data_IF_300183500204
#
_entry.id   IF_300183500204
#
_cell.length_a   1.000
_cell.length_b   1.000
_cell.length_c   1.000
_cell.angle_alpha   90.00
_cell.angle_beta   90.00
_cell.angle_gamma   90.00
#
_symmetry.space_group_name_H-M   'P 1'
#
loop_
_entity.id
_entity.type
_entity.pdbx_description
1 polymer ?
#
# COMPACT_ATOMS: atom_id res chain seq x y z
N UNK A 1 -77.07 -4.37 43.14
CA UNK A 1 -78.10 -5.04 42.73
C UNK A 1 -77.27 -5.79 42.10
N UNK A 2 -76.54 -7.18 42.53
CA UNK A 2 -77.23 -8.71 41.73
C UNK A 2 -76.95 -8.49 40.26
N UNK A 3 -75.69 -9.50 40.01
CA UNK A 3 -75.99 -10.79 39.88
C UNK A 3 -74.77 -11.37 39.55
N UNK A 4 -74.22 -12.64 39.83
CA UNK A 4 -73.10 -13.61 40.01
C UNK A 4 -73.65 -14.07 38.69
N UNK A 5 -73.10 -14.95 37.50
CA UNK A 5 -72.82 -16.39 37.00
C UNK A 5 -71.62 -16.47 36.78
N UNK A 6 -71.38 -17.63 37.47
CA UNK A 6 -70.06 -19.00 37.38
C UNK A 6 -70.41 -19.44 36.19
N UNK A 7 -69.72 -20.05 35.82
CA UNK A 7 -69.23 -21.43 34.78
C UNK A 7 -68.22 -22.04 34.33
N UNK A 8 -67.79 -22.99 35.08
CA UNK A 8 -66.79 -23.95 34.48
C UNK A 8 -65.79 -24.12 34.26
N UNK A 9 -64.73 -24.74 34.40
CA UNK A 9 -63.14 -25.10 33.51
C UNK A 9 -63.77 -26.38 32.76
N UNK A 10 -63.17 -26.29 31.34
CA UNK A 10 -62.90 -27.32 30.57
C UNK A 10 -61.27 -26.93 29.89
N UNK A 11 -60.57 -28.08 30.72
CA UNK A 11 -59.26 -28.47 30.15
C UNK A 11 -59.29 -29.15 28.73
N UNK A 12 -58.50 -28.43 27.92
CA UNK A 12 -58.52 -29.01 26.35
C UNK A 12 -57.21 -28.71 26.16
N UNK A 13 -56.56 -30.19 25.88
CA UNK A 13 -55.32 -30.24 25.67
C UNK A 13 -54.75 -30.01 23.87
N UNK A 14 -54.38 -29.35 23.73
CA UNK A 14 -54.12 -28.68 22.53
C UNK A 14 -52.46 -28.88 22.10
N UNK A 15 -52.11 -30.45 21.76
CA UNK A 15 -51.20 -30.41 20.88
C UNK A 15 -50.76 -29.58 19.96
N UNK A 16 -50.52 -28.55 19.66
CA UNK A 16 -49.58 -27.90 18.69
C UNK A 16 -48.33 -28.49 18.01
N UNK A 17 -48.50 -29.00 17.01
CA UNK A 17 -47.69 -29.59 15.67
C UNK A 17 -47.07 -27.74 15.43
N UNK A 18 -45.73 -27.62 16.37
CA UNK A 18 -44.39 -26.64 15.64
C UNK A 18 -44.38 -26.93 14.22
N UNK A 19 -44.39 -26.45 13.23
CA UNK A 19 -44.08 -26.16 12.40
C UNK A 19 -43.22 -25.29 12.22
N UNK A 20 -41.95 -26.50 12.22
CA UNK A 20 -40.24 -25.77 12.05
C UNK A 20 -40.25 -25.30 10.11
N UNK A 21 -40.28 -23.49 10.39
CA UNK A 21 -40.43 -23.40 9.34
C UNK A 21 -38.95 -23.26 9.14
N UNK A 22 -38.26 -23.65 8.02
CA UNK A 22 -36.85 -23.48 7.47
C UNK A 22 -36.96 -22.15 7.03
N UNK A 23 -36.30 -21.29 7.48
CA UNK A 23 -35.96 -20.00 6.70
C UNK A 23 -34.55 -20.19 5.75
N UNK A 24 -35.17 -20.96 4.38
CA UNK A 24 -33.87 -20.73 3.57
C UNK A 24 -33.53 -19.55 3.52
N UNK A 25 -32.16 -18.98 3.92
CA UNK A 25 -31.07 -17.69 3.94
C UNK A 25 -31.16 -18.22 2.45
N UNK A 26 -31.55 -16.64 1.74
CA UNK A 26 -31.39 -16.24 0.74
C UNK A 26 -30.15 -16.08 0.40
N UNK A 27 -29.92 -16.81 -0.69
CA UNK A 27 -27.94 -16.71 -0.83
C UNK A 27 -27.38 -15.47 -1.50
N UNK A 28 -26.55 -14.41 -1.11
CA UNK A 28 -26.09 -13.51 -1.18
C UNK A 28 -25.90 -13.38 -2.45
N UNK A 29 -26.38 -12.08 -3.53
CA UNK A 29 -25.81 -11.56 -4.87
C UNK A 29 -24.61 -11.52 -5.31
N UNK A 30 -23.85 -12.67 -6.38
CA UNK A 30 -22.56 -12.29 -6.82
C UNK A 30 -22.17 -10.35 -6.45
N UNK A 31 -20.99 -10.32 -6.11
CA UNK A 31 -20.17 -9.05 -6.56
C UNK A 31 -19.94 -8.84 -7.62
N UNK A 32 -20.36 -7.63 -7.63
CA UNK A 32 -20.20 -7.27 -8.85
C UNK A 32 -19.34 -5.56 -8.86
N UNK A 33 -18.82 -5.25 -10.22
CA UNK A 33 -18.10 -3.96 -10.12
C UNK A 33 -18.81 -3.14 -10.49
N UNK A 34 -18.51 -1.68 -10.35
CA UNK A 34 -19.79 -0.66 -10.47
C UNK A 34 -20.74 -0.60 -10.28
N UNK A 35 -20.81 -1.22 -8.65
CA UNK A 35 -22.22 -1.41 -8.40
C UNK A 35 -21.78 -0.70 -6.80
N UNK A 36 -23.18 0.22 -6.74
CA UNK A 36 -23.08 0.37 -5.16
C UNK A 36 -24.01 -0.47 -3.93
N UNK A 37 -23.28 -0.22 -2.89
CA UNK A 37 -23.34 -1.45 -1.85
C UNK A 37 -23.55 -0.40 -1.11
N UNK A 38 -24.50 -0.53 0.13
CA UNK A 38 -24.79 0.17 1.57
C UNK A 38 -24.13 -0.73 2.69
N UNK A 39 -24.16 -0.03 3.43
CA UNK A 39 -22.75 -0.60 4.90
C UNK A 39 -23.96 -1.85 4.96
N UNK A 40 -23.68 -3.16 5.72
CA UNK A 40 -24.39 -4.52 5.85
C UNK A 40 -24.93 -5.38 5.14
N UNK A 41 -24.58 -4.78 3.45
CA UNK A 41 -25.28 -5.37 2.28
C UNK A 41 -23.96 -6.78 1.82
N UNK A 42 -24.87 -8.04 1.80
CA UNK A 42 -24.13 -9.17 1.58
C UNK A 42 -23.94 -9.40 0.00
N UNK A 43 -22.94 -10.25 -0.08
CA UNK A 43 -22.73 -10.89 -1.42
C UNK A 43 -21.58 -11.40 -1.15
N UNK A 44 -21.50 -12.42 -2.54
CA UNK A 44 -21.03 -13.45 -2.77
C UNK A 44 -19.72 -13.43 -3.19
N UNK A 45 -18.77 -13.64 -3.33
CA UNK A 45 -17.67 -13.69 -4.78
C UNK A 45 -16.67 -14.91 -4.12
N UNK A 46 -16.63 -15.41 -5.17
CA UNK A 46 -15.64 -16.50 -5.49
C UNK A 46 -16.02 -17.74 -4.22
N UNK A 47 -17.26 -18.09 -4.45
CA UNK A 47 -18.08 -19.05 -2.97
C UNK A 47 -17.83 -18.54 -1.68
N UNK A 48 -17.30 -17.54 -1.21
CA UNK A 48 -16.93 -16.88 -0.25
C UNK A 48 -18.58 -15.89 0.31
N UNK A 49 -18.73 -15.53 1.17
CA UNK A 49 -19.84 -14.52 1.62
C UNK A 49 -18.98 -13.58 2.10
N UNK A 50 -19.17 -12.40 2.11
CA UNK A 50 -18.67 -11.13 2.48
C UNK A 50 -19.87 -10.31 2.31
N UNK A 51 -19.43 -9.06 4.03
CA UNK A 51 -20.78 -7.83 4.50
C UNK A 51 -20.22 -6.76 3.90
N UNK A 52 -20.55 -5.59 3.65
CA UNK A 52 -19.91 -4.23 3.23
C UNK A 52 -20.07 -3.50 4.79
N UNK A 53 -18.70 -3.35 4.98
CA UNK A 53 -18.44 -2.58 6.37
C UNK A 53 -18.54 -1.13 5.84
N UNK A 54 -18.41 -0.24 4.85
CA UNK A 54 -18.72 0.99 4.49
C UNK A 54 -19.38 1.46 2.52
N UNK A 55 -19.98 2.00 3.14
CA UNK A 55 -20.94 2.28 1.57
C UNK A 55 -20.10 2.76 0.79
N UNK A 56 -19.91 2.08 -0.20
CA UNK A 56 -19.13 2.60 -1.52
C UNK A 56 -20.02 2.09 -3.10
N UNK A 57 -19.53 2.58 -4.21
CA UNK A 57 -19.82 2.07 -5.57
C UNK A 57 -18.53 1.53 -5.73
N UNK A 58 -18.70 0.04 -5.77
CA UNK A 58 -17.22 -0.72 -6.37
C UNK A 58 -16.80 -0.58 -7.84
N UNK A 59 -15.08 -1.08 -7.64
CA UNK A 59 -14.60 -0.55 -9.12
C UNK A 59 -13.63 -1.94 -9.08
N UNK A 60 -13.59 -2.37 -10.52
CA UNK A 60 -12.95 -3.15 -10.97
C UNK A 60 -11.28 -2.93 -9.90
N UNK A 61 -11.06 -4.68 -9.37
CA UNK A 61 -9.87 -5.00 -8.29
C UNK A 61 -10.35 -4.34 -7.34
N UNK A 62 -11.53 -4.13 -6.76
CA UNK A 62 -11.88 -4.05 -5.30
C UNK A 62 -12.78 -5.14 -5.29
N UNK A 63 -12.46 -6.37 -5.64
CA UNK A 63 -13.23 -7.53 -5.11
C UNK A 63 -13.15 -7.86 -3.72
N UNK A 64 -14.20 -8.46 -3.09
CA UNK A 64 -14.35 -8.07 -1.27
C UNK A 64 -12.75 -8.62 -0.69
N UNK A 65 -12.26 -9.89 -0.98
CA UNK A 65 -10.95 -9.97 -0.55
C UNK A 65 -9.76 -9.46 -0.78
N UNK A 66 -9.59 -8.35 -1.62
CA UNK A 66 -8.59 -7.48 -2.05
C UNK A 66 -8.99 -6.12 -1.41
N UNK A 67 -10.22 -5.54 -0.80
CA UNK A 67 -10.29 -4.56 0.42
C UNK A 67 -11.15 -4.77 1.39
N UNK A 68 -10.23 -5.51 2.54
CA UNK A 68 -11.08 -6.03 3.33
C UNK A 68 -11.02 -4.36 4.49
N UNK A 69 -11.19 -3.04 4.06
CA UNK A 69 -11.51 -1.95 4.99
C UNK A 69 -12.75 -1.82 4.24
N UNK A 70 -13.17 -2.61 3.20
CA UNK A 70 -14.97 -2.34 2.37
C UNK A 70 -15.44 -3.61 2.68
N UNK A 71 -14.92 -4.18 2.80
CA UNK A 71 -15.74 -6.22 3.05
C UNK A 71 -14.86 -6.73 4.19
N UNK A 72 -15.89 -7.20 4.95
CA UNK A 72 -15.98 -8.63 5.94
C UNK A 72 -16.11 -9.63 5.61
N UNK A 73 -15.33 -10.88 5.63
CA UNK A 73 -15.91 -12.44 5.21
C UNK A 73 -16.70 -12.69 6.65
N UNK A 74 -17.93 -12.99 5.74
CA UNK A 74 -18.87 -13.63 6.82
C UNK A 74 -18.68 -15.38 6.85
N UNK A 75 -17.89 -16.09 7.66
CA UNK A 75 -17.94 -17.33 7.50
C UNK A 75 -16.58 -18.03 7.37
N UNK A 76 -15.48 -18.28 8.25
CA UNK A 76 -14.30 -19.11 7.86
C UNK A 76 -14.04 -19.83 8.36
N UNK A 77 -13.85 -21.31 8.44
CA UNK A 77 -13.10 -22.47 8.77
C UNK A 77 -12.18 -21.86 9.23
N UNK A 78 -11.38 -21.87 10.85
CA UNK A 78 -9.79 -21.73 11.00
C UNK A 78 -8.62 -22.15 10.28
N UNK A 79 -7.95 -21.27 9.67
CA UNK A 79 -6.80 -21.63 8.95
C UNK A 79 -6.03 -23.22 9.93
N UNK A 80 -5.58 -23.88 9.43
CA UNK A 80 -4.40 -24.92 10.02
C UNK A 80 -3.17 -24.29 10.45
N UNK A 81 -2.88 -24.54 12.44
CA UNK A 81 -1.82 -24.02 12.84
C UNK A 81 -0.51 -24.17 12.46
N UNK A 82 0.33 -23.30 12.02
CA UNK A 82 1.65 -23.75 11.21
C UNK A 82 2.48 -24.36 12.35
N UNK A 83 2.56 -25.45 11.70
CA UNK A 83 3.91 -26.16 12.21
C UNK A 83 5.51 -25.46 12.61
N UNK A 84 5.78 -25.17 13.10
CA UNK A 84 7.29 -25.15 13.46
C UNK A 84 8.72 -25.10 12.52
N UNK A 85 8.56 -24.03 12.18
CA UNK A 85 9.57 -23.75 11.08
C UNK A 85 11.42 -23.98 11.45
N UNK A 86 11.98 -24.25 10.97
CA UNK A 86 13.38 -25.29 11.05
C UNK A 86 14.09 -24.02 11.14
N UNK A 87 15.17 -23.81 12.13
CA UNK A 87 16.42 -22.66 12.47
C UNK A 87 16.93 -22.41 11.39
N UNK A 88 17.47 -21.20 10.64
CA UNK A 88 18.13 -20.72 9.42
C UNK A 88 19.29 -21.21 9.65
N UNK A 89 20.06 -21.92 8.23
CA UNK A 89 20.92 -22.37 7.90
C UNK A 89 21.78 -20.76 7.82
N UNK A 90 23.19 -21.05 8.21
CA UNK A 90 24.25 -19.68 7.88
C UNK A 90 24.72 -19.68 6.54
N UNK A 91 23.99 -18.02 6.21
CA UNK A 91 24.35 -17.58 4.84
C UNK A 91 25.40 -18.23 3.96
N UNK A 92 25.54 -18.68 2.44
CA UNK A 92 26.32 -19.34 1.92
C UNK A 92 27.71 -17.79 1.72
N UNK A 93 28.68 -18.18 1.55
CA UNK A 93 29.84 -17.44 1.36
C UNK A 93 29.80 -16.66 0.15
N UNK A 94 29.65 -15.71 -0.87
CA UNK A 94 29.77 -15.01 -2.43
C UNK A 94 30.29 -16.57 -2.95
N UNK A 95 29.76 -16.43 -3.95
CA UNK A 95 30.27 -17.69 -4.83
C UNK A 95 31.87 -16.39 -5.32
N UNK A 96 32.70 -17.45 -5.66
CA UNK A 96 34.06 -17.21 -6.53
C UNK A 96 34.05 -16.51 -7.95
N UNK A 97 34.78 -15.95 -8.35
CA UNK A 97 34.41 -15.35 -9.62
C UNK A 97 34.84 -16.53 -10.85
N UNK A 98 33.18 -16.48 -12.30
CA UNK A 98 33.14 -17.48 -12.95
C UNK A 98 31.70 -17.50 -12.85
N UNK A 99 30.64 -16.97 -12.25
CA UNK A 99 29.11 -17.15 -12.26
C UNK A 99 28.54 -17.55 -13.41
N UNK A 100 27.63 -18.72 -13.72
CA UNK A 100 27.31 -19.01 -14.91
C UNK A 100 26.00 -17.83 -14.66
N UNK A 101 25.29 -17.40 -16.46
CA UNK A 101 23.95 -16.12 -16.51
C UNK A 101 23.20 -17.31 -15.67
N UNK A 102 23.05 -18.50 -15.40
CA UNK A 102 21.71 -18.84 -14.66
C UNK A 102 22.00 -19.17 -13.33
N UNK A 103 20.79 -18.71 -12.63
CA UNK A 103 21.29 -19.11 -11.08
C UNK A 103 21.25 -20.56 -10.78
N UNK A 104 22.10 -20.48 -9.02
CA UNK A 104 22.66 -21.91 -9.00
C UNK A 104 20.89 -22.86 -7.95
N UNK A 105 21.03 -23.69 -8.90
CA UNK A 105 19.53 -24.52 -9.01
C UNK A 105 19.71 -24.80 -7.08
N UNK A 106 18.39 -24.47 -6.58
CA UNK A 106 17.90 -24.91 -5.05
C UNK A 106 17.18 -25.76 -4.81
N UNK A 107 16.90 -26.85 -3.79
CA UNK A 107 16.01 -28.03 -3.51
C UNK A 107 14.62 -27.26 -3.43
N UNK A 108 14.65 -25.86 -3.00
CA UNK A 108 13.21 -25.55 -2.49
C UNK A 108 12.52 -24.27 -3.52
N UNK A 109 13.34 -24.52 -4.43
CA UNK A 109 12.86 -23.39 -5.35
C UNK A 109 11.55 -24.22 -6.82
N UNK A 110 11.02 -23.25 -6.87
CA UNK A 110 9.94 -23.98 -7.96
C UNK A 110 10.46 -23.23 -9.29
N UNK A 111 10.68 -24.50 -10.26
CA UNK A 111 11.02 -24.42 -11.72
C UNK A 111 9.87 -24.70 -12.16
N UNK A 112 9.60 -23.54 -13.07
CA UNK A 112 8.24 -23.54 -14.21
C UNK A 112 9.37 -23.97 -15.55
N UNK A 113 8.43 -24.51 -16.58
CA UNK A 113 8.94 -24.62 -18.17
C UNK A 113 9.23 -23.47 -18.59
N UNK A 114 10.73 -23.89 -18.89
CA UNK A 114 11.64 -22.66 -19.96
C UNK A 114 12.40 -21.98 -19.01
N UNK A 115 12.56 -22.25 -17.39
CA UNK A 115 12.87 -21.91 -16.67
C UNK A 115 14.55 -22.06 -16.66
N UNK A 116 15.17 -21.59 -16.17
CA UNK A 116 16.82 -21.72 -15.95
C UNK A 116 17.88 -21.92 -14.88
N UNK A 117 18.74 -22.91 -14.49
CA UNK A 117 19.49 -23.22 -13.15
C UNK A 117 20.75 -24.03 -13.69
N UNK A 118 21.53 -23.45 -12.76
CA UNK A 118 23.14 -24.22 -12.68
C UNK A 118 23.15 -25.17 -11.95
N UNK A 119 24.29 -26.45 -12.22
CA UNK A 119 24.79 -27.16 -11.02
C UNK A 119 26.56 -27.54 -11.65
N UNK A 120 27.06 -27.76 -11.00
CA UNK A 120 28.33 -27.44 -11.22
C UNK A 120 28.46 -27.32 -12.53
N UNK A 121 28.76 -25.79 -13.21
CA UNK A 121 29.09 -25.43 -14.50
C UNK A 121 28.11 -26.00 -15.42
N UNK A 122 27.14 -26.35 -15.21
CA UNK A 122 25.97 -26.42 -16.58
C UNK A 122 25.12 -25.82 -16.40
N UNK A 123 24.39 -25.57 -16.88
CA UNK A 123 22.55 -24.87 -17.65
C UNK A 123 22.12 -25.90 -17.57
N UNK A 124 20.85 -25.81 -17.14
CA UNK A 124 20.19 -26.62 -17.29
C UNK A 124 18.54 -25.98 -17.63
N UNK A 125 17.50 -26.67 -18.15
CA UNK A 125 16.74 -25.78 -18.70
C UNK A 125 15.28 -26.57 -18.40
N UNK A 126 14.18 -26.05 -17.06
CA UNK A 126 13.23 -26.87 -16.68
C UNK A 126 12.55 -26.83 -17.92
N UNK A 127 11.80 -28.15 -18.38
CA UNK A 127 10.70 -28.91 -19.06
C UNK A 127 9.31 -28.70 -19.11
N UNK A 128 9.05 -28.59 -17.79
CA UNK A 128 8.07 -28.12 -17.22
C UNK A 128 7.53 -27.94 -15.34
N UNK A 129 6.51 -28.34 -14.84
CA UNK A 129 6.99 -27.58 -13.27
C UNK A 129 7.46 -28.60 -12.76
N UNK A 130 8.59 -28.42 -11.79
CA UNK A 130 9.69 -29.35 -11.01
C UNK A 130 9.85 -28.49 -9.92
N UNK A 131 10.02 -29.50 -8.82
CA UNK A 131 10.67 -29.14 -7.43
C UNK A 131 11.63 -30.26 -7.07
N UNK A 132 12.94 -29.68 -6.14
CA UNK A 132 13.63 -30.72 -5.56
C UNK A 132 13.76 -32.00 -6.42
N UNK A 133 14.30 -31.90 -7.83
CA UNK A 133 14.41 -32.40 -8.69
C UNK A 133 15.65 -32.14 -9.01
N UNK A 134 16.94 -32.50 -8.77
CA UNK A 134 18.55 -31.90 -9.52
C UNK A 134 18.43 -32.31 -10.59
N UNK A 135 18.91 -31.16 -11.08
CA UNK A 135 19.05 -31.22 -12.47
C UNK A 135 20.34 -32.14 -13.05
N UNK A 136 21.22 -31.79 -12.39
CA UNK A 136 22.51 -33.33 -12.76
C UNK A 136 21.88 -34.23 -12.52
N UNK A 137 20.92 -34.98 -11.79
CA UNK A 137 20.84 -36.41 -12.25
C UNK A 137 19.09 -36.43 -12.42
N UNK A 138 18.42 -35.76 -13.17
CA UNK A 138 17.16 -35.29 -13.46
C UNK A 138 16.99 -35.11 -14.78
N UNK A 139 17.93 -35.43 -15.90
CA UNK A 139 17.97 -34.35 -17.26
C UNK A 139 18.18 -35.28 -18.31
N UNK A 140 18.03 -35.22 -19.59
CA UNK A 140 17.73 -35.77 -20.62
C UNK A 140 17.68 -34.91 -22.09
N UNK A 141 17.66 -35.50 -22.73
CA UNK A 141 17.31 -34.72 -23.96
C UNK A 141 15.59 -34.01 -24.49
N UNK A 142 15.17 -33.09 -24.93
CA UNK A 142 13.96 -32.83 -25.22
C UNK A 142 12.97 -34.11 -25.86
N UNK A 143 11.94 -34.34 -25.24
CA UNK A 143 10.95 -35.68 -25.15
C UNK A 143 11.54 -36.84 -24.03
N UNK A 144 12.47 -36.77 -23.48
CA UNK A 144 13.02 -37.53 -22.76
C UNK A 144 11.77 -38.53 -21.74
N UNK A 145 11.15 -37.39 -21.21
CA UNK A 145 10.32 -37.53 -20.32
C UNK A 145 10.89 -37.31 -18.66
N UNK A 146 12.13 -36.37 -18.57
CA UNK A 146 12.77 -35.77 -17.63
C UNK A 146 12.73 -34.48 -17.87
N UNK A 147 12.36 -34.23 -16.23
CA UNK A 147 11.95 -32.96 -15.96
C UNK A 147 13.35 -31.73 -16.36
N UNK A 148 14.25 -31.88 -16.61
CA UNK A 148 15.42 -31.08 -17.04
C UNK A 148 15.94 -31.22 -18.53
N UNK A 149 16.31 -30.11 -19.35
CA UNK A 149 17.37 -30.59 -20.61
C UNK A 149 18.71 -29.52 -19.94
N UNK A 150 19.85 -30.38 -20.71
CA UNK A 150 20.94 -29.78 -20.31
C UNK A 150 20.89 -28.94 -21.24
N UNK A 151 21.42 -27.33 -21.42
CA UNK A 151 21.07 -26.86 -22.46
C UNK A 151 23.03 -26.06 -22.58
N UNK A 152 24.01 -26.64 -21.85
CA UNK A 152 25.15 -26.14 -21.95
C UNK A 152 25.79 -26.13 -21.01
N UNK A 153 27.09 -25.46 -21.30
CA UNK A 153 28.46 -25.37 -19.91
C UNK A 153 28.08 -23.87 -19.80
N UNK A 154 28.21 -23.19 -18.29
CA UNK A 154 28.36 -21.97 -18.49
C UNK A 154 29.55 -21.31 -19.00
N UNK A 155 29.07 -20.28 -19.81
CA UNK A 155 30.54 -19.83 -20.51
C UNK A 155 30.53 -18.63 -19.59
N UNK A 156 32.01 -18.32 -19.61
CA UNK A 156 31.95 -16.91 -19.05
C UNK A 156 32.02 -15.41 -20.35
N UNK A 157 31.20 -15.37 -19.36
CA UNK A 157 29.90 -13.87 -20.15
C UNK A 157 31.65 -12.82 -19.75
N UNK A 158 31.61 -12.20 -21.12
CA UNK A 158 32.42 -10.78 -20.73
C UNK A 158 32.41 -10.50 -19.44
N UNK A 159 33.10 -10.37 -18.93
CA UNK A 159 33.10 -9.38 -17.00
C UNK A 159 32.03 -8.16 -17.25
N UNK A 160 30.82 -8.61 -16.55
CA UNK A 160 29.75 -7.66 -16.12
C UNK A 160 30.57 -6.06 -16.46
N UNK A 161 30.26 -5.66 -17.60
CA UNK A 161 30.67 -4.08 -17.51
C UNK A 161 30.30 -3.37 -16.37
N UNK A 162 31.02 -3.00 -15.25
CA UNK A 162 30.67 -2.23 -13.90
C UNK A 162 29.42 -1.51 -14.25
N UNK A 163 27.94 -2.20 -13.74
CA UNK A 163 26.85 -0.78 -13.75
C UNK A 163 27.44 0.07 -13.02
N UNK A 164 27.11 0.84 -13.71
CA UNK A 164 27.19 2.33 -12.52
C UNK A 164 26.56 2.74 -11.51
N UNK A 165 27.44 2.56 -10.20
CA UNK A 165 26.97 2.60 -9.00
C UNK A 165 25.98 3.50 -8.57
N UNK A 166 25.19 3.06 -9.14
CA UNK A 166 23.49 3.99 -8.42
C UNK A 166 24.48 5.09 -7.80
N UNK A 167 23.73 6.77 -8.01
CA UNK A 167 23.79 7.65 -6.96
C UNK A 167 23.16 7.47 -5.91
N UNK A 168 24.54 7.81 -5.03
CA UNK A 168 23.80 8.04 -3.22
C UNK A 168 22.72 8.66 -3.31
N UNK A 169 21.67 8.24 -2.43
CA UNK A 169 20.52 8.66 -2.02
C UNK A 169 20.89 10.27 -1.99
N UNK A 170 20.21 10.96 -1.86
CA UNK A 170 20.76 12.62 -1.73
C UNK A 170 20.80 12.88 0.04
N UNK A 171 21.74 13.67 0.65
CA UNK A 171 21.20 13.57 2.37
C UNK A 171 19.97 13.88 2.49
N UNK A 172 19.93 13.22 4.10
CA UNK A 172 18.38 13.84 4.71
C UNK A 172 17.84 15.35 4.62
N UNK A 173 17.04 15.59 4.27
CA UNK A 173 16.68 16.84 4.55
C UNK A 173 17.03 17.62 5.91
N UNK A 174 17.79 18.78 5.57
CA UNK A 174 18.19 19.55 7.06
C UNK A 174 16.61 19.66 7.74
N UNK A 175 17.63 20.01 9.06
CA UNK A 175 15.91 20.15 10.22
C UNK A 175 15.49 21.83 9.85
N UNK A 176 14.26 21.67 9.70
CA UNK A 176 13.33 22.61 9.17
C UNK A 176 13.21 22.78 7.41
N UNK A 177 14.05 22.33 6.44
CA UNK A 177 13.74 22.20 5.20
C UNK A 177 12.47 22.13 4.76
N UNK A 178 11.39 22.20 3.94
CA UNK A 178 10.59 22.11 3.07
C UNK A 178 9.88 21.43 2.34
N UNK A 179 9.60 20.41 1.84
CA UNK A 179 9.42 19.23 0.97
C UNK A 179 8.10 19.94 0.41
N UNK A 180 8.15 19.61 -0.69
CA UNK A 180 6.70 19.19 -1.96
C UNK A 180 6.75 18.02 -2.63
N UNK A 181 6.33 17.13 -2.31
CA UNK A 181 6.69 15.42 -2.78
C UNK A 181 4.99 14.62 -3.34
N UNK A 182 4.54 15.05 -4.02
CA UNK A 182 3.01 14.43 -4.21
C UNK A 182 3.14 13.41 -4.47
N UNK A 183 1.94 12.45 -4.68
CA UNK A 183 2.11 10.99 -4.63
C UNK A 183 1.85 10.21 -6.46
N UNK A 184 2.65 9.82 -6.67
CA UNK A 184 2.31 9.38 -7.90
C UNK A 184 1.87 7.54 -7.78
N UNK A 185 1.23 7.18 -8.66
CA UNK A 185 0.44 6.06 -8.04
C UNK A 185 0.80 5.47 -9.43
N UNK A 186 2.36 3.87 -8.99
CA UNK A 186 2.74 3.53 -9.80
C UNK A 186 2.05 2.37 -10.48
N UNK A 187 0.34 2.10 -10.17
CA UNK A 187 0.38 1.08 -11.29
C UNK A 187 -0.73 1.68 -12.28
N UNK A 188 -0.90 3.02 -12.38
CA UNK A 188 -1.13 4.09 -13.37
C UNK A 188 0.09 3.97 -14.53
N UNK A 189 -0.46 3.99 -15.75
CA UNK A 189 0.36 4.02 -16.72
C UNK A 189 0.86 5.55 -17.29
N UNK A 190 0.41 6.57 -16.98
CA UNK A 190 0.18 7.34 -17.51
C UNK A 190 1.54 8.11 -15.77
N UNK A 191 1.19 7.83 -14.92
CA UNK A 191 2.58 7.83 -14.03
C UNK A 191 3.54 6.89 -13.92
N UNK A 192 4.05 5.61 -14.74
CA UNK A 192 5.10 5.68 -15.20
C UNK A 192 5.45 6.28 -16.09
N UNK A 193 5.38 7.29 -16.26
CA UNK A 193 6.27 8.33 -17.20
C UNK A 193 6.82 9.41 -16.44
N UNK A 194 6.98 8.87 -14.94
CA UNK A 194 7.69 9.86 -14.19
C UNK A 194 8.95 10.94 -14.75
N UNK A 195 9.86 10.11 -15.90
CA UNK A 195 11.07 11.47 -16.14
C UNK A 195 10.35 12.61 -17.09
N UNK A 196 9.32 12.18 -17.37
CA UNK A 196 8.74 13.35 -18.16
C UNK A 196 7.78 14.18 -17.39
N UNK A 197 7.05 13.60 -16.79
CA UNK A 197 6.18 14.42 -15.24
C UNK A 197 7.28 15.60 -14.88
N UNK A 198 8.18 14.85 -14.66
CA UNK A 198 9.71 15.48 -13.60
C UNK A 198 10.00 17.31 -14.59
N UNK A 199 10.20 16.65 -15.64
CA UNK A 199 10.60 17.40 -17.06
C UNK A 199 9.81 18.57 -16.92
N UNK A 200 8.21 18.41 -17.09
CA UNK A 200 7.07 19.07 -17.46
C UNK A 200 6.82 19.87 -16.06
N UNK A 201 6.66 19.38 -14.67
CA UNK A 201 5.94 19.61 -14.26
C UNK A 201 7.03 20.42 -13.29
N UNK A 202 8.38 20.61 -13.58
CA UNK A 202 9.73 20.95 -12.72
C UNK A 202 9.52 20.15 -11.04
N UNK A 203 8.49 18.89 -10.74
CA UNK A 203 8.48 18.07 -9.51
C UNK A 203 10.36 17.69 -9.25
N UNK A 204 10.08 17.89 -8.13
CA UNK A 204 11.87 16.90 -7.69
C UNK A 204 11.77 15.87 -7.27
N UNK A 205 11.06 15.83 -6.14
CA UNK A 205 10.42 14.50 -5.15
C UNK A 205 9.14 14.03 -5.39
N UNK A 206 9.22 12.71 -5.73
CA UNK A 206 7.81 11.86 -6.30
C UNK A 206 7.67 11.04 -4.42
N UNK A 207 6.83 11.13 -4.03
CA UNK A 207 6.35 10.08 -3.15
C UNK A 207 5.89 8.49 -4.20
N UNK A 208 6.15 7.32 -4.55
CA UNK A 208 5.50 6.62 -4.80
C UNK A 208 5.12 5.43 -4.40
N UNK A 209 3.95 5.41 -4.90
CA UNK A 209 2.81 4.69 -4.03
C UNK A 209 2.28 3.33 -4.65
N UNK A 210 2.44 2.01 -4.66
CA UNK A 210 2.85 2.05 -2.79
C UNK A 210 3.38 0.25 -3.00
N UNK A 211 4.15 0.06 -1.79
CA UNK A 211 4.46 -0.94 -1.93
C UNK A 211 3.36 -1.95 -1.01
N UNK A 212 2.82 -2.99 -1.33
CA UNK A 212 1.86 -3.78 -0.36
C UNK A 212 2.42 -5.31 -0.07
N UNK A 213 1.46 -6.01 0.83
CA UNK A 213 2.12 -7.28 1.22
C UNK A 213 1.67 -8.65 0.51
N UNK A 214 0.51 -8.32 -0.50
CA UNK A 214 -0.21 -9.28 -1.34
C UNK A 214 -0.70 -10.35 -0.47
N UNK A 215 -1.32 -9.94 0.92
CA UNK A 215 -1.73 -10.77 2.02
C UNK A 215 -0.49 -12.04 2.60
N UNK A 216 0.52 -11.33 2.04
CA UNK A 216 2.05 -11.83 2.90
C UNK A 216 3.32 -10.85 2.98
N UNK A 217 3.80 -11.70 3.43
CA UNK A 217 5.30 -10.42 3.58
C UNK A 217 6.36 -9.94 2.84
N UNK A 218 6.23 -9.72 1.80
CA UNK A 218 7.27 -9.94 0.33
C UNK A 218 6.57 -8.52 0.10
N UNK A 219 7.32 -7.57 0.13
CA UNK A 219 6.82 -6.71 -0.29
C UNK A 219 6.94 -6.47 -1.97
N UNK A 220 5.70 -6.01 -2.58
CA UNK A 220 5.24 -6.06 -3.85
C UNK A 220 4.22 -4.35 -4.10
N UNK A 221 5.03 -4.13 -5.52
CA UNK A 221 3.90 -2.99 -6.31
C UNK A 221 2.76 -3.24 -6.34
N UNK A 222 1.54 -2.59 -6.04
CA UNK A 222 0.98 -2.84 -6.31
C UNK A 222 0.32 -2.75 -7.21
N UNK A 223 -0.03 -4.08 -8.15
CA UNK A 223 -0.67 -4.30 -9.02
C UNK A 223 0.53 -4.61 -10.24
N UNK A 224 2.01 -5.09 -10.00
CA UNK A 224 2.99 -5.06 -10.83
C UNK A 224 3.62 -6.19 -10.46
N UNK A 225 3.69 -6.17 -9.29
CA UNK A 225 5.12 -7.66 -9.09
C UNK A 225 5.79 -7.58 -7.96
N UNK A 226 6.55 -8.20 -7.20
CA UNK A 226 7.60 -8.17 -5.92
C UNK A 226 8.63 -7.03 -6.68
N UNK A 227 8.97 -6.22 -5.68
CA UNK A 227 10.32 -5.81 -6.10
C UNK A 227 12.01 -6.67 -6.50
N UNK A 228 11.31 -7.77 -6.00
CA UNK A 228 12.58 -8.79 -7.14
C UNK A 228 12.39 -8.87 -8.49
N UNK A 229 11.51 -8.70 -9.04
CA UNK A 229 10.88 -8.44 -10.49
C UNK A 229 9.79 -7.19 -10.25
N UNK A 230 10.26 -6.00 -10.47
CA UNK A 230 10.08 -4.73 -10.48
C UNK A 230 9.61 -4.39 -12.03
N UNK A 231 9.67 -5.33 -12.50
CA UNK A 231 9.27 -4.76 -14.44
C UNK A 231 8.00 -4.15 -14.82
N UNK A 232 8.18 -3.03 -15.02
CA UNK A 232 6.74 -1.97 -16.20
C UNK A 232 6.30 -2.67 -17.02
N UNK A 233 5.14 -2.54 -17.81
CA UNK A 233 4.32 -2.84 -18.69
C UNK A 233 5.68 -2.64 -20.09
N UNK A 234 6.16 -1.25 -19.98
CA UNK A 234 6.79 -1.09 -20.84
C UNK A 234 8.30 -1.68 -21.19
N UNK A 235 8.62 -2.35 -20.33
CA UNK A 235 10.03 -3.26 -20.21
C UNK A 235 11.16 -2.32 -19.21
N UNK A 236 10.79 -1.26 -18.60
CA UNK A 236 11.60 -0.61 -17.96
C UNK A 236 11.16 -0.50 -16.51
N UNK A 237 12.50 -1.08 -15.41
CA UNK A 237 12.03 -1.38 -14.28
C UNK A 237 12.19 0.08 -13.52
N UNK A 238 11.13 -0.51 -12.10
CA UNK A 238 11.01 0.68 -11.04
C UNK A 238 12.23 1.20 -10.68
N UNK A 239 13.42 0.35 -10.47
CA UNK A 239 15.14 0.75 -9.62
C UNK A 239 15.29 1.80 -11.35
N UNK A 240 15.03 1.19 -12.73
CA UNK A 240 15.67 2.57 -13.83
C UNK A 240 14.50 3.94 -13.52
N UNK A 241 13.51 3.76 -13.55
CA UNK A 241 12.81 5.06 -12.69
C UNK A 241 13.02 5.85 -11.62
N UNK A 242 13.67 5.20 -10.91
CA UNK A 242 14.22 5.62 -9.40
C UNK A 242 15.31 6.54 -9.79
N UNK A 243 16.66 5.84 -10.53
CA UNK A 243 17.63 6.13 -10.67
C UNK A 243 17.30 7.21 -12.16
N UNK A 244 16.69 7.43 -12.71
CA UNK A 244 16.43 8.14 -13.63
C UNK A 244 16.06 9.78 -12.85
N UNK A 245 15.19 9.39 -12.21
CA UNK A 245 15.05 10.79 -11.55
C UNK A 245 15.80 11.44 -10.74
N UNK A 246 16.54 10.35 -9.98
CA UNK A 246 17.89 10.84 -9.37
C UNK A 246 19.03 11.78 -10.27
N UNK A 247 18.84 11.36 -11.27
CA UNK A 247 19.99 11.60 -12.68
C UNK A 247 19.71 12.80 -12.95
N UNK A 248 18.52 12.91 -12.80
CA UNK A 248 17.92 14.47 -13.16
C UNK A 248 17.67 15.41 -12.36
N UNK A 249 18.50 15.37 -10.67
CA UNK A 249 18.56 15.76 -9.87
C UNK A 249 17.42 16.01 -8.99
N UNK A 250 16.28 14.95 -9.30
CA UNK A 250 15.60 14.54 -7.85
C UNK A 250 15.28 13.59 -7.27
N UNK A 251 14.64 12.78 -6.14
CA UNK A 251 14.22 11.79 -5.52
C UNK A 251 13.49 11.62 -5.16
N UNK A 252 13.34 10.35 -4.42
CA UNK A 252 12.21 9.45 -4.36
C UNK A 252 11.53 9.53 -2.74
N UNK A 253 10.48 9.35 -2.64
CA UNK A 253 10.00 8.78 -0.97
C UNK A 253 9.31 7.65 -1.69
N UNK A 254 9.39 6.05 -1.16
CA UNK A 254 8.72 5.23 -0.74
C UNK A 254 7.61 4.70 0.30
N UNK A 255 6.24 5.08 -0.88
CA UNK A 255 5.01 4.37 0.59
C UNK A 255 4.60 2.88 0.48
N UNK A 256 4.49 2.70 1.90
CA UNK A 256 3.93 1.33 1.99
C UNK A 256 2.37 1.29 2.50
N UNK A 257 1.51 0.63 2.05
CA UNK A 257 0.00 0.79 2.31
C UNK A 257 -0.92 1.03 1.06
N UNK A 258 -1.53 2.34 1.73
CA UNK A 258 -2.77 2.53 0.72
C UNK A 258 -3.83 2.24 1.21
N UNK A 259 -4.87 2.64 0.11
CA UNK A 259 -6.13 2.03 0.64
C UNK A 259 -7.08 0.68 -0.05
N UNK A 260 -5.73 0.31 -1.36
CA UNK A 260 -5.91 -0.55 -2.07
C UNK A 260 -4.66 -1.63 -1.27
N UNK A 261 -4.86 -3.14 -1.52
CA UNK A 261 -4.19 -4.02 -0.85
C UNK A 261 -3.74 -4.63 0.02
N UNK A 262 -3.20 -4.97 0.71
CA UNK A 262 -2.71 -5.61 2.27
C UNK A 262 -1.77 -4.65 2.69
N UNK A 263 -1.72 -4.09 3.73
CA UNK A 263 -0.25 -3.65 4.32
C UNK A 263 0.48 -4.50 5.27
N UNK A 264 1.78 -4.18 4.52
CA UNK A 264 3.06 -5.47 5.00
C UNK A 264 2.85 -5.95 6.56
N UNK A 265 2.69 -4.91 7.13
CA UNK A 265 2.52 -5.29 8.74
C UNK A 265 1.09 -6.19 9.16
N UNK A 266 0.27 -6.18 8.29
CA UNK A 266 -0.94 -6.76 8.96
C UNK A 266 -0.62 -8.74 8.35
N UNK A 267 0.42 -8.50 7.02
CA UNK A 267 0.29 -10.07 6.87
C UNK A 267 1.74 -10.64 7.12
N UNK A 268 2.85 -9.76 8.22
CA UNK A 268 4.19 -10.38 8.44
C UNK A 268 3.60 -10.77 9.72
N UNK A 269 4.50 -11.83 10.32
CA UNK A 269 3.96 -12.62 11.84
C UNK A 269 4.98 -11.71 13.01
N UNK A 270 5.93 -11.21 12.54
CA UNK A 270 6.86 -10.35 13.19
C UNK A 270 7.48 -9.35 13.27
N UNK A 271 7.58 -8.38 14.04
CA UNK A 271 8.67 -7.07 13.82
C UNK A 271 9.81 -7.52 13.12
N UNK A 272 10.68 -8.46 13.27
CA UNK A 272 11.87 -9.04 12.64
C UNK A 272 11.88 -9.03 11.42
N UNK A 273 10.29 -9.95 10.70
CA UNK A 273 9.86 -10.56 9.46
C UNK A 273 9.66 -9.01 8.72
N UNK A 274 9.07 -8.16 9.14
CA UNK A 274 9.05 -6.82 8.72
C UNK A 274 9.53 -5.90 8.36
N UNK A 275 10.66 -5.60 9.93
CA UNK A 275 11.99 -5.01 9.39
C UNK A 275 12.77 -5.53 8.23
N UNK A 276 13.07 -6.89 8.18
CA UNK A 276 13.45 -7.15 6.76
C UNK A 276 13.17 -7.10 5.44
N UNK A 277 11.55 -7.19 5.48
CA UNK A 277 11.11 -6.69 4.07
C UNK A 277 11.11 -5.20 3.90
N UNK A 278 10.90 -4.48 4.76
CA UNK A 278 11.38 -2.76 4.87
C UNK A 278 12.46 -2.73 4.21
N UNK A 279 13.64 -3.28 4.68
CA UNK A 279 14.94 -3.29 4.69
C UNK A 279 15.36 -3.62 3.00
N UNK A 280 14.50 -4.75 2.44
CA UNK A 280 14.82 -5.40 1.19
C UNK A 280 14.32 -3.87 0.52
N UNK A 281 13.41 -3.19 0.80
CA UNK A 281 12.94 -2.09 -0.16
C UNK A 281 13.84 -1.35 -0.38
N UNK A 282 14.64 -0.82 1.23
CA UNK A 282 15.43 0.29 1.24
C UNK A 282 17.08 -0.18 0.01
N UNK A 283 17.45 -1.52 0.36
CA UNK A 283 18.57 -2.22 -0.63
C UNK A 283 18.11 -2.33 -1.82
N UNK A 284 16.89 -2.05 -2.49
CA UNK A 284 16.83 -1.90 -3.62
C UNK A 284 16.67 -1.52 -4.56
N UNK A 285 16.22 -0.13 -3.56
CA UNK A 285 16.09 1.03 -4.30
C UNK A 285 16.84 2.10 -4.04
N UNK A 286 17.72 1.93 -2.63
CA UNK A 286 18.78 2.87 -2.06
C UNK A 286 18.22 4.35 -1.47
N UNK A 287 17.13 3.79 -1.25
CA UNK A 287 16.27 5.18 -0.27
C UNK A 287 16.44 5.29 1.10
N UNK A 288 16.33 6.46 1.46
CA UNK A 288 16.58 6.98 3.12
C UNK A 288 15.36 7.72 3.34
N UNK A 289 14.22 7.93 2.40
CA UNK A 289 12.80 8.37 2.83
C UNK A 289 11.83 7.25 2.60
N UNK A 290 11.19 6.90 3.59
CA UNK A 290 10.28 5.75 3.32
C UNK A 290 8.71 6.82 4.36
N UNK A 291 7.89 6.16 3.54
CA UNK A 291 6.59 6.83 4.35
C UNK A 291 5.37 5.47 4.27
N UNK A 292 4.49 5.35 5.19
CA UNK A 292 3.60 4.78 5.50
C UNK A 292 2.09 4.93 5.58
N UNK A 293 1.77 4.68 4.59
CA UNK A 293 -0.09 5.31 4.63
C UNK A 293 -0.99 4.26 4.66
N UNK A 294 -1.36 4.40 6.30
CA UNK A 294 -2.22 3.60 6.90
C UNK A 294 -3.41 3.53 7.24
N UNK A 295 -4.13 2.68 6.56
CA UNK A 295 -5.47 2.93 6.48
C UNK A 295 -6.24 1.74 6.48
N UNK A 296 -7.60 2.22 6.99
CA UNK A 296 -8.60 0.45 6.84
C UNK A 296 -8.20 -0.42 8.23
N UNK A 297 -8.05 -1.41 7.79
CA UNK A 297 -7.80 -2.30 9.07
C UNK A 297 -6.27 -2.23 9.18
N UNK A 298 -5.31 -1.78 8.84
CA UNK A 298 -4.33 -1.48 8.67
C UNK A 298 -4.06 -0.66 10.54
N UNK A 299 -4.65 0.71 10.48
CA UNK A 299 -4.93 1.84 11.40
C UNK A 299 -5.68 0.71 12.42
N UNK A 300 -6.58 -0.09 12.46
CA UNK A 300 -7.67 -0.14 13.56
C UNK A 300 -6.77 -1.55 14.27
N UNK A 301 -5.76 -2.76 13.83
CA UNK A 301 -5.56 -3.85 13.93
C UNK A 301 -4.02 -3.24 14.81
N UNK A 302 -4.25 -3.06 16.43
CA UNK A 302 -3.09 -2.90 17.32
C UNK A 302 -2.10 -3.70 17.55
N UNK A 303 -2.33 -5.19 16.75
CA UNK A 303 -1.24 -5.74 16.80
C UNK A 303 -0.19 -5.58 15.32
N UNK A 304 -0.45 -5.15 14.65
CA UNK A 304 -0.31 -4.91 13.31
C UNK A 304 0.46 -3.41 13.49
N UNK A 305 -0.10 -2.50 14.45
CA UNK A 305 0.44 -1.25 14.75
C UNK A 305 1.34 -0.83 15.52
N UNK A 306 1.71 -2.29 16.15
CA UNK A 306 2.45 -1.92 17.53
C UNK A 306 3.86 -2.92 16.91
N UNK A 307 3.62 -3.95 15.79
CA UNK A 307 4.76 -4.11 14.82
C UNK A 307 5.37 -3.44 14.09
N UNK A 308 4.66 -2.88 13.61
CA UNK A 308 5.20 -1.85 12.61
C UNK A 308 5.76 -0.56 13.18
N UNK A 309 5.36 -0.48 14.50
CA UNK A 309 6.35 0.69 15.21
C UNK A 309 7.64 -0.45 15.35
N UNK A 310 7.58 -1.35 16.13
CA UNK A 310 8.98 -1.97 16.63
C UNK A 310 9.54 -2.69 15.53
N UNK A 311 9.24 -2.57 14.08
CA UNK A 311 9.95 -2.62 12.96
C UNK A 311 10.47 -1.43 12.89
N UNK A 312 9.70 -0.55 12.52
CA UNK A 312 10.70 0.64 12.23
C UNK A 312 11.52 1.61 13.03
N UNK A 313 11.36 1.46 14.38
CA UNK A 313 12.58 1.14 15.37
C UNK A 313 13.97 0.63 14.85
N UNK A 314 13.67 -0.59 14.66
CA UNK A 314 14.90 -1.51 14.65
C UNK A 314 15.30 -1.06 13.10
N UNK A 315 14.21 -0.90 11.94
CA UNK A 315 14.69 -0.68 10.91
C UNK A 315 15.91 1.16 10.57
N UNK A 316 15.57 1.71 11.57
CA UNK A 316 16.13 3.47 11.70
C UNK A 316 17.57 2.49 12.52
N UNK A 317 17.36 2.65 13.54
CA UNK A 317 19.17 1.84 14.18
C UNK A 317 19.68 1.04 13.05
N UNK A 318 19.26 0.70 12.00
CA UNK A 318 19.79 -0.25 10.40
C UNK A 318 20.55 0.39 9.81
N UNK A 319 19.75 1.65 9.79
CA UNK A 319 19.96 2.68 8.94
C UNK A 319 19.87 4.35 9.79
N UNK A 320 20.91 4.79 9.60
CA UNK A 320 21.21 6.04 10.29
C UNK A 320 20.95 6.90 9.11
N UNK A 321 20.00 8.28 9.34
CA UNK A 321 19.71 8.97 8.61
C UNK A 321 18.25 8.75 7.70
N UNK A 322 17.73 7.55 8.16
CA UNK A 322 16.17 7.22 7.53
C UNK A 322 15.42 8.19 8.33
N UNK A 323 14.69 8.98 7.10
CA UNK A 323 13.35 9.68 7.06
C UNK A 323 12.55 9.03 7.37
N UNK A 324 10.97 8.90 8.55
CA UNK A 324 10.18 8.08 8.04
C UNK A 324 9.06 9.21 8.51
N UNK A 325 8.22 8.87 7.54
CA UNK A 325 6.81 9.51 7.59
C UNK A 325 5.71 8.77 8.35
N UNK A 326 4.43 8.46 8.96
CA UNK A 326 3.58 8.20 8.90
C UNK A 326 1.98 9.11 8.54
N UNK A 327 1.56 8.76 7.14
CA UNK A 327 0.19 8.95 6.27
C UNK A 327 -1.13 7.88 7.26
N UNK A 328 -1.66 9.15 7.19
CA UNK A 328 -3.25 8.88 8.61
C UNK A 328 -4.42 9.14 8.18
N UNK A 329 -5.64 8.88 8.22
CA UNK A 329 -6.35 9.57 7.58
C UNK A 329 -7.07 10.47 8.65
N UNK A 330 -7.54 11.67 8.37
CA UNK A 330 -7.69 12.58 9.51
C UNK A 330 -9.40 13.79 9.30
N UNK A 331 -9.95 14.10 10.37
CA UNK A 331 -11.10 14.75 9.92
C UNK A 331 -10.45 16.23 10.38
N UNK A 332 -11.60 17.05 9.81
CA UNK A 332 -11.16 18.76 10.53
C UNK A 332 -11.06 19.06 11.55
N UNK A 333 -11.50 17.84 12.56
CA UNK A 333 -10.99 17.99 13.76
C UNK A 333 -9.87 17.02 14.25
N UNK A 334 -9.14 16.65 13.95
CA UNK A 334 -7.99 15.68 14.07
C UNK A 334 -8.06 14.71 13.45
N UNK A 335 -6.47 13.61 13.85
CA UNK A 335 -7.04 12.41 13.84
C UNK A 335 -7.97 11.26 14.56
N UNK A 336 -8.73 10.14 13.28
CA UNK A 336 -9.47 9.62 14.82
C UNK A 336 -9.25 8.57 15.69
N UNK A 337 -9.77 8.07 16.33
CA UNK A 337 -8.86 7.08 17.43
C UNK A 337 -8.19 6.25 16.64
N UNK A 338 -8.21 5.56 15.84
CA UNK A 338 -7.16 4.70 15.09
C UNK A 338 -6.05 5.69 14.76
N UNK A 339 -5.84 6.28 14.38
CA UNK A 339 -4.74 7.52 14.37
C UNK A 339 -4.29 7.86 15.43
N UNK A 340 -4.64 8.47 16.25
CA UNK A 340 -3.96 8.73 17.72
C UNK A 340 -3.53 7.47 18.20
N UNK A 341 -3.45 5.99 18.31
CA UNK A 341 -3.56 4.98 18.15
C UNK A 341 -1.88 4.83 17.72
N UNK A 342 -2.37 5.24 16.75
CA UNK A 342 -0.85 4.81 15.67
C UNK A 342 0.43 5.43 16.65
N UNK A 343 0.02 6.88 16.62
CA UNK A 343 1.20 8.25 17.64
C UNK A 343 1.52 7.67 18.66
N UNK A 344 0.31 6.74 19.82
CA UNK A 344 0.77 6.23 20.99
C UNK A 344 1.72 4.87 20.69
N UNK A 345 1.45 3.87 20.13
CA UNK A 345 2.67 3.25 19.56
C UNK A 345 3.45 3.71 19.44
N UNK A 346 3.78 4.58 18.25
CA UNK A 346 5.23 5.00 18.09
C UNK A 346 6.19 5.53 19.40
N UNK A 347 5.55 6.47 19.91
CA UNK A 347 5.80 6.68 21.06
C UNK A 347 6.40 5.72 21.71
N UNK A 348 5.76 5.30 22.59
CA UNK A 348 5.80 3.36 23.31
C UNK A 348 7.05 3.21 22.71
N UNK A 349 7.09 2.56 21.35
CA UNK A 349 7.60 2.26 20.83
C UNK A 349 9.00 2.36 20.47
N UNK A 350 9.16 4.12 20.88
CA UNK A 350 10.39 5.14 20.82
C UNK A 350 10.61 4.81 19.04
N UNK A 351 9.57 5.00 18.43
CA UNK A 351 10.18 4.92 16.65
C UNK A 351 10.54 6.38 16.43
N UNK A 352 11.32 6.96 15.17
CA UNK A 352 12.01 8.04 15.04
C UNK A 352 11.37 8.64 13.94
N UNK A 353 10.06 8.58 14.24
CA UNK A 353 8.49 9.71 13.40
C UNK A 353 9.80 10.90 13.18
N UNK A 354 9.77 11.21 11.78
CA UNK A 354 9.96 12.39 11.03
C UNK A 354 8.87 13.27 11.17
N UNK A 355 7.81 12.77 10.22
CA UNK A 355 7.03 13.62 9.74
C UNK A 355 5.70 12.65 10.15
N UNK A 356 4.68 13.42 10.49
CA UNK A 356 3.13 12.41 10.62
C UNK A 356 2.74 13.42 9.49
N UNK A 357 2.34 12.83 8.51
CA UNK A 357 0.85 13.04 7.09
C UNK A 357 0.24 12.99 7.19
N UNK A 358 -0.91 13.56 6.74
CA UNK A 358 -2.27 13.94 7.04
C UNK A 358 -2.78 13.75 5.27
N UNK A 359 -3.94 13.06 5.48
CA UNK A 359 -4.53 12.58 4.57
C UNK A 359 -6.14 13.60 4.77
N UNK A 360 -5.75 14.96 3.92
CA UNK A 360 -6.62 15.90 4.38
C UNK A 360 -7.38 16.28 3.31
N UNK A 361 -8.24 15.04 2.93
CA UNK A 361 -9.51 14.34 1.99
C UNK A 361 -10.18 13.80 2.45
N UNK A 362 -11.83 13.83 1.75
CA UNK A 362 -12.68 12.80 1.97
C UNK A 362 -13.37 13.04 3.17
N UNK A 363 -13.57 13.97 3.87
CA UNK A 363 -14.33 14.31 5.07
C UNK A 363 -16.05 13.72 5.77
N UNK A 364 -15.97 13.87 4.92
CA UNK A 364 -17.70 12.88 4.58
C UNK A 364 -18.78 14.35 4.75
N UNK A 365 -19.98 14.00 4.99
CA UNK A 365 -20.87 15.20 5.26
C UNK A 365 -21.14 16.28 6.09
N UNK A 366 -20.61 15.84 7.43
CA UNK A 366 -20.63 16.35 8.45
C UNK A 366 -19.42 17.61 8.33
N UNK A 367 -18.95 17.95 7.29
CA UNK A 367 -17.84 19.14 6.88
C UNK A 367 -18.66 19.89 5.78
N UNK A 368 -18.10 21.13 5.61
CA UNK A 368 -18.20 21.90 4.01
C UNK A 368 -17.75 21.51 3.48
N UNK A 369 -18.42 21.05 2.05
CA UNK A 369 -17.28 20.37 1.10
C UNK A 369 -16.74 21.00 0.12
N UNK A 370 -16.97 22.58 0.14
CA UNK A 370 -16.52 23.82 -0.67
C UNK A 370 -15.37 25.18 0.49
N UNK A 371 -15.04 24.25 1.24
CA UNK A 371 -14.04 24.79 2.36
C UNK A 371 -12.69 23.55 2.87
N UNK A 372 -12.22 23.17 1.21
CA UNK A 372 -11.63 22.10 2.03
C UNK A 372 -10.29 22.88 2.33
N UNK A 373 -9.44 23.67 1.48
CA UNK A 373 -8.67 24.43 2.37
C UNK A 373 -8.68 24.61 3.31
N UNK A 374 -9.83 25.44 4.21
CA UNK A 374 -9.55 25.65 5.32
C UNK A 374 -10.15 24.45 6.62
N UNK A 375 -10.62 23.24 5.76
CA UNK A 375 -11.22 21.80 6.52
C UNK A 375 -9.41 21.34 6.40
N UNK A 376 -8.49 21.42 5.42
CA UNK A 376 -7.19 21.27 5.90
C UNK A 376 -6.00 21.88 6.74
N UNK A 377 -6.43 22.71 6.90
CA UNK A 377 -5.98 24.04 7.75
C UNK A 377 -6.37 23.57 9.18
N UNK A 378 -7.67 23.38 9.36
CA UNK A 378 -8.44 22.66 10.73
C UNK A 378 -7.44 21.33 11.05
N UNK A 379 -7.53 20.44 10.34
CA UNK A 379 -7.10 19.11 10.44
C UNK A 379 -5.84 19.43 10.90
N UNK A 380 -5.08 20.12 9.95
CA UNK A 380 -3.37 20.28 10.42
C UNK A 380 -3.71 20.92 12.02
N UNK A 381 -4.02 22.02 12.65
CA UNK A 381 -3.64 22.32 13.65
C UNK A 381 -4.22 21.65 15.07
N UNK A 382 -5.16 20.75 14.57
CA UNK A 382 -5.56 19.86 15.65
C UNK A 382 -4.60 18.65 15.98
N UNK A 383 -3.86 17.88 14.71
CA UNK A 383 -3.40 17.09 14.70
C UNK A 383 -2.05 17.42 15.56
N UNK A 384 -1.24 18.58 15.10
CA UNK A 384 -0.54 19.10 15.87
C UNK A 384 -0.78 19.15 17.31
N UNK A 385 -2.15 19.84 17.68
CA UNK A 385 -2.35 19.17 19.04
C UNK A 385 -2.59 18.04 19.97
N UNK A 386 -2.85 16.87 18.82
CA UNK A 386 -2.69 15.43 19.47
C UNK A 386 -1.03 14.82 19.09
N UNK A 387 -0.48 15.76 18.31
CA UNK A 387 1.13 15.50 18.51
C UNK A 387 1.82 15.36 19.74
N UNK A 388 1.35 17.11 20.37
CA UNK A 388 2.02 17.05 21.40
C UNK A 388 1.22 16.54 22.53
N UNK A 389 0.10 16.57 22.79
CA UNK A 389 -0.23 15.60 23.90
C UNK A 389 0.17 14.13 24.33
N UNK A 390 0.38 13.58 23.02
CA UNK A 390 0.72 11.91 22.20
C UNK A 390 2.51 12.60 23.16
N UNK A 391 2.90 13.60 23.08
CA UNK A 391 4.50 13.42 23.81
C UNK A 391 5.17 13.04 22.25
N UNK A 392 4.70 13.09 21.19
CA UNK A 392 5.49 13.19 19.72
C UNK A 392 6.08 14.24 18.96
N UNK A 393 7.23 14.00 18.98
CA UNK A 393 8.29 15.20 18.39
C UNK A 393 8.31 15.00 17.28
N UNK A 394 7.77 15.43 16.08
CA UNK A 394 7.88 15.04 14.80
C UNK A 394 7.58 16.52 14.01
N UNK A 395 7.38 16.54 12.56
CA UNK A 395 6.97 17.64 11.85
C UNK A 395 5.76 17.24 11.14
N UNK A 396 4.87 18.16 10.86
CA UNK A 396 3.08 17.90 10.19
C UNK A 396 3.41 17.71 8.24
N UNK A 397 3.22 16.88 7.83
CA UNK A 397 2.86 16.69 6.52
C UNK A 397 1.31 16.91 5.90
N UNK A 398 0.60 17.44 4.84
CA UNK A 398 -0.63 17.43 4.31
C UNK A 398 -0.20 17.31 3.59
N UNK A 399 -1.29 16.13 2.65
CA UNK A 399 -1.95 15.39 1.52
C UNK A 399 -2.93 15.76 1.54
N UNK A 400 -3.27 16.71 0.41
CA UNK A 400 -5.06 16.81 -0.15
C UNK A 400 -5.32 15.80 -1.57
N UNK A 401 -6.35 15.91 -1.56
CA UNK A 401 -7.01 15.25 -2.85
C UNK A 401 -6.96 16.22 -3.64
N UNK A 402 -6.74 16.55 -4.90
CA UNK A 402 -6.54 17.71 -6.04
C UNK A 402 -7.89 17.41 -6.82
N UNK A 403 -9.10 18.47 -6.78
CA UNK A 403 -10.44 18.72 -7.23
C UNK A 403 -11.08 17.76 -6.88
N UNK A 404 -12.14 16.93 -7.35
CA UNK A 404 -13.35 16.28 -7.21
C UNK A 404 -12.81 14.92 -6.05
N UNK A 405 -12.64 14.93 -4.41
CA UNK A 405 -12.59 13.75 -4.00
C UNK A 405 -13.58 12.41 -4.24
N UNK A 406 -13.50 11.30 -3.53
CA UNK A 406 -13.77 9.95 -3.75
C UNK A 406 -15.28 10.58 -2.74
N UNK A 407 -15.37 11.54 -1.64
CA UNK A 407 -16.72 11.62 -1.27
C UNK A 407 -17.49 12.84 -1.69
N UNK A 408 -18.35 12.82 -1.96
CA UNK A 408 -18.88 13.60 -3.33
C UNK A 408 -20.35 14.59 -2.27
N UNK A 409 -20.30 16.04 -2.43
CA UNK A 409 -19.51 17.29 -3.37
C UNK A 409 -18.11 17.70 -3.10
N UNK A 410 -17.01 16.90 -1.90
CA UNK A 410 -16.05 17.75 -1.72
C UNK A 410 -15.28 18.19 -3.27
N UNK A 411 -14.66 19.17 -2.94
CA UNK A 411 -14.07 19.38 -4.36
C UNK A 411 -12.45 20.31 -3.80
N UNK A 412 -11.58 20.30 -3.75
CA UNK A 412 -10.21 21.18 -3.70
C UNK A 412 -9.43 21.75 -4.80
N UNK A 413 -10.31 22.93 -4.80
CA UNK A 413 -9.71 24.31 -5.75
C UNK A 413 -7.90 24.55 -5.67
N UNK A 414 -7.88 25.41 -6.78
CA UNK A 414 -6.66 26.37 -7.01
C UNK A 414 -6.47 26.89 -6.31
N UNK A 415 -8.15 27.59 -5.14
CA UNK A 415 -8.21 28.82 -4.69
C UNK A 415 -7.79 28.13 -3.22
N UNK A 416 -8.06 27.17 -2.75
CA UNK A 416 -7.61 26.13 -1.68
C UNK A 416 -6.15 25.80 -1.77
N UNK A 417 -5.83 25.32 -2.71
CA UNK A 417 -3.96 25.01 -2.39
C UNK A 417 -3.30 26.35 -2.38
N UNK A 418 -3.94 27.32 -2.80
CA UNK A 418 -2.88 28.63 -2.22
C UNK A 418 -3.17 29.54 -0.61
N UNK A 419 -4.60 29.02 -0.28
CA UNK A 419 -4.89 28.93 1.25
C UNK A 419 -4.01 28.04 1.89
N UNK A 420 -3.99 26.65 1.99
CA UNK A 420 -2.91 25.95 2.38
C UNK A 420 -1.47 26.05 2.05
N UNK A 421 -1.07 26.41 1.06
CA UNK A 421 0.58 27.08 1.05
C UNK A 421 0.74 28.26 2.07
N UNK A 422 -0.25 28.86 1.84
CA UNK A 422 0.25 30.64 2.86
C UNK A 422 -0.08 30.41 3.99
N UNK A 423 -0.59 29.15 4.30
CA UNK A 423 -1.27 28.82 6.00
C UNK A 423 0.56 27.87 5.97
N UNK A 424 0.67 27.20 5.11
CA UNK A 424 1.96 26.08 5.60
C UNK A 424 3.23 26.99 5.08
N UNK A 425 3.49 28.33 4.83
CA UNK A 425 4.48 28.83 4.71
C UNK A 425 4.74 29.43 6.04
N UNK A 426 3.62 30.06 6.42
CA UNK A 426 3.65 30.78 7.62
C UNK A 426 3.92 30.26 9.45
N UNK A 427 3.97 28.39 8.92
CA UNK A 427 3.66 27.32 10.04
C UNK A 427 5.06 26.50 10.11
N UNK A 428 6.42 26.77 10.95
CA UNK A 428 7.23 26.41 11.00
C UNK A 428 6.93 24.58 11.45
N UNK A 429 5.67 24.32 11.94
CA UNK A 429 6.03 22.64 12.27
C UNK A 429 5.47 22.04 11.02
N UNK A 430 5.30 22.77 9.37
CA UNK A 430 4.86 22.15 8.13
C UNK A 430 6.24 21.81 7.69
N UNK A 431 6.37 20.80 7.12
CA UNK A 431 7.63 20.38 5.93
C UNK A 431 6.90 19.75 5.04
N UNK A 432 6.47 18.98 5.47
CA UNK A 432 5.87 18.41 3.87
C UNK A 432 4.46 18.95 3.35
N UNK A 433 4.24 19.04 1.91
CA UNK A 433 3.08 19.54 0.91
C UNK A 433 3.04 18.31 0.56
N UNK A 434 1.64 17.80 -0.06
CA UNK A 434 1.79 16.39 -0.89
C UNK A 434 0.23 16.77 -1.29
N UNK A 435 0.36 15.98 -2.17
CA UNK A 435 -1.41 15.87 -2.90
C UNK A 435 -1.68 14.57 -3.39
N UNK A 436 -2.71 13.54 -3.64
CA UNK A 436 -3.05 12.61 -4.27
C UNK A 436 -3.73 13.18 -5.53
N UNK A 437 -3.33 12.80 -6.79
CA UNK A 437 -2.00 12.61 -7.38
C UNK A 437 -1.94 12.85 -8.37
N UNK A 438 -0.67 13.17 -8.95
CA UNK A 438 0.09 14.02 -9.67
C UNK A 438 -0.85 13.27 -11.17
N UNK A 439 -0.96 12.35 -11.29
CA UNK A 439 -1.40 11.96 -13.11
C UNK A 439 -2.99 12.32 -12.57
N UNK A 440 -3.75 13.11 -11.58
CA UNK A 440 -4.80 13.97 -11.38
C UNK A 440 -4.83 14.92 -11.80
N UNK A 441 -3.76 16.00 -11.96
CA UNK A 441 -3.08 17.38 -12.22
C UNK A 441 -3.03 18.12 -13.33
N UNK A 442 -4.39 18.27 -14.06
CA UNK A 442 -5.11 18.47 -15.31
C UNK A 442 -6.45 18.42 -15.63
N UNK A 443 -7.22 19.28 -16.74
CA UNK A 443 -8.14 19.55 -16.30
C UNK A 443 -9.14 18.82 -17.54
N UNK A 444 -8.69 17.77 -18.42
CA UNK A 444 -9.03 16.86 -19.34
C UNK A 444 -10.61 16.07 -18.94
N UNK A 445 -10.57 16.24 -17.66
CA UNK A 445 -12.50 16.05 -17.45
C UNK A 445 -13.17 16.88 -16.98
N UNK A 446 -12.75 17.74 -16.97
CA UNK A 446 -13.42 19.08 -16.31
C UNK A 446 -15.27 19.22 -16.18
N UNK A 447 -15.79 19.19 -15.15
CA UNK A 447 -16.75 18.75 -15.25
C UNK A 447 -17.67 17.70 -14.90
N UNK A 448 -16.52 16.33 -14.93
CA UNK A 448 -17.34 14.81 -14.99
C UNK A 448 -18.04 14.70 -13.49
N UNK A 449 -18.02 15.25 -12.67
CA UNK A 449 -18.66 15.22 -10.93
C UNK A 449 -18.78 14.14 -10.31
N UNK A 450 -17.35 13.20 -10.59
CA UNK A 450 -16.73 11.99 -10.02
C UNK A 450 -15.23 12.26 -9.66
N UNK A 451 -14.97 11.57 -9.13
CA UNK A 451 -13.38 11.90 -8.65
C UNK A 451 -12.68 10.68 -10.07
N UNK A 452 -11.40 11.13 -10.06
CA UNK A 452 -10.48 10.34 -11.41
C UNK A 452 -10.11 9.95 -11.19
N UNK A 453 -8.95 8.78 -11.43
CA UNK A 453 -7.51 8.70 -11.20
C UNK A 453 -6.65 9.19 -12.22
N UNK A 454 -6.59 10.07 -13.24
CA UNK A 454 -6.30 10.42 -14.14
C UNK A 454 -6.42 12.11 -14.32
N UNK A 455 -7.34 12.12 -13.94
CA UNK A 455 -7.94 13.79 -13.94
C UNK A 455 -8.40 14.56 -12.55
N UNK A 456 -8.57 15.82 -12.31
CA UNK A 456 -8.99 17.03 -11.23
C UNK A 456 -10.72 16.80 -11.45
N UNK A 457 -10.83 16.87 -12.46
CA UNK A 457 -12.67 17.12 -12.61
C UNK A 457 -12.45 18.48 -12.79
N UNK A 458 -11.64 19.59 -12.68
CA UNK A 458 -11.81 21.38 -12.77
C UNK A 458 -11.46 21.28 -13.83
N UNK A 459 -11.26 22.45 -14.49
CA UNK A 459 -10.81 23.10 -15.43
C UNK A 459 -9.48 24.14 -14.80
N UNK A 460 -8.71 23.37 -15.28
CA UNK A 460 -6.97 23.77 -15.22
C UNK A 460 -6.42 23.46 -16.31
N UNK A 461 -5.36 23.78 -15.70
CA UNK A 461 -4.28 23.14 -17.47
C UNK A 461 -3.30 22.15 -16.26
N UNK A 462 -2.32 21.23 -17.20
CA UNK A 462 -1.76 20.23 -16.80
C UNK A 462 -0.86 20.98 -15.63
N UNK A 463 -0.59 20.09 -14.59
CA UNK A 463 0.24 20.56 -13.33
C UNK A 463 0.05 21.84 -12.77
N UNK A 464 -1.38 22.72 -13.09
CA UNK A 464 -1.21 23.90 -12.30
C UNK A 464 -1.41 24.09 -10.87
N UNK A 465 -2.14 22.55 -9.82
CA UNK A 465 -1.72 22.46 -8.23
C UNK A 465 -0.04 22.00 -8.08
N UNK A 466 0.74 21.31 -9.05
CA UNK A 466 2.11 21.47 -8.95
C UNK A 466 2.75 22.78 -8.58
N UNK A 467 2.34 23.62 -9.85
CA UNK A 467 3.11 24.91 -9.75
C UNK A 467 2.50 25.96 -8.83
N UNK A 468 1.54 25.66 -7.90
CA UNK A 468 1.25 25.97 -6.74
C UNK A 468 1.94 25.79 -5.78
N UNK A 469 1.93 24.46 -5.34
CA UNK A 469 3.26 24.08 -4.41
C UNK A 469 4.50 23.78 -4.81
N UNK A 470 5.18 23.81 -5.26
CA UNK A 470 6.23 23.71 -6.22
C UNK A 470 6.86 25.17 -5.13
N UNK A 471 5.74 26.21 -4.79
CA UNK A 471 6.25 27.29 -4.10
C UNK A 471 6.64 27.40 -2.58
N UNK A 472 6.38 25.70 -1.98
CA UNK A 472 7.06 25.74 -0.36
C UNK A 472 7.94 25.53 -0.34
N UNK A 473 8.75 26.23 0.35
CA UNK A 473 10.52 26.16 0.38
C UNK A 473 10.22 26.86 1.39
#
# INVERSE_FOLDING_TARGET
>A
MKRACLFSLAVGVILGLASLTTFSQATAPNWQPNTAYAVNARVTFNGAQFQCLQAHTSLVGWEPPNVPALWQPLGGTPAPTPTPSPTPSPTPAPPPPGSCSAPAWSATQIYTGGMTASVNGVVYRANWWTQGQNPSTNNGPAGSGQPWTNIGTCVPGPAPTPTPTPPPPPPPLPPGARLFAPYIDMSLTADQQILTIQQQSGIRVFTLAFIVGNGGCTPTWGGLGPISNDMLPNGTTMLALVNGVRSAGGDVIISFGGAAGSELALGCSSAASLQAAYQAVINRYHVNKLDFDIEGGAAFDTASVDRRSAALRALAAANPGLQISLTLPVLPTGLVDSGVNVLASAVTNRTPVAIVNIMAMDYGSAFPPNAMGQNAINAANATLGQMRTAGLSAHLGVTVMIGSNDVQPELFTLADARTLLSFAQSNGNISLLSMWSVARDNGTCAGAGFASPVCSGIAQNPFDFARVFLAFR
#
